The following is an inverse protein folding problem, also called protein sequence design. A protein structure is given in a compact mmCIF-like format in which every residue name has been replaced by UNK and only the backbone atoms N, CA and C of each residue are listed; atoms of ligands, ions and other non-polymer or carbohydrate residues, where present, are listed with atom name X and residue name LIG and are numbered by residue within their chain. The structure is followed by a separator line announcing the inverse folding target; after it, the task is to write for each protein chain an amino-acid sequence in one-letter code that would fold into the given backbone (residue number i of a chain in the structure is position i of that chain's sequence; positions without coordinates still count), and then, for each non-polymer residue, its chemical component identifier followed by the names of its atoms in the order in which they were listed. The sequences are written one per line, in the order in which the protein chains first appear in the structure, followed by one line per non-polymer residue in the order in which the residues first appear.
data_IF_621405257652
#
_entry.id   IF_621405257652
#
_cell.length_a   1.000
_cell.length_b   1.000
_cell.length_c   1.000
_cell.angle_alpha   90.00
_cell.angle_beta   90.00
_cell.angle_gamma   90.00
#
_symmetry.space_group_name_H-M   'P 1'
#
loop_
_entity.id
_entity.type
_entity.pdbx_description
1 polymer ?
#
# COMPACT_ATOMS: atom_id res chain seq x y z
N UNK A 1 32.14 36.40 19.32
CA UNK A 1 30.09 36.71 19.00
C UNK A 1 30.24 36.13 17.30
N UNK A 2 29.46 34.44 17.89
CA UNK A 2 28.98 33.82 16.35
C UNK A 2 27.31 34.09 16.52
N UNK A 3 27.43 34.72 15.26
CA UNK A 3 25.69 34.85 14.58
C UNK A 3 25.39 33.43 14.22
N UNK A 4 24.25 32.91 15.34
CA UNK A 4 23.41 31.89 14.63
C UNK A 4 22.59 32.21 13.50
N UNK A 5 22.65 31.39 12.43
CA UNK A 5 21.79 31.15 11.46
C UNK A 5 20.33 31.20 11.81
N UNK A 6 19.52 31.97 11.13
CA UNK A 6 18.11 32.12 11.08
C UNK A 6 17.49 30.91 11.10
N UNK A 7 16.97 30.38 11.67
CA UNK A 7 15.83 29.00 11.29
C UNK A 7 14.59 29.82 10.14
N UNK A 8 14.55 28.87 9.04
CA UNK A 8 13.84 29.82 7.95
C UNK A 8 12.73 28.85 8.74
N UNK A 9 11.30 30.04 8.34
CA UNK A 9 10.15 29.38 8.59
C UNK A 9 9.58 28.47 8.40
N UNK A 10 9.70 26.94 8.66
CA UNK A 10 8.48 26.12 8.03
C UNK A 10 7.83 26.52 7.65
N UNK A 11 7.04 26.53 6.24
CA UNK A 11 5.41 27.12 5.53
C UNK A 11 4.77 25.73 6.31
N UNK A 12 3.56 26.10 7.06
CA UNK A 12 2.61 25.11 7.55
C UNK A 12 1.95 25.20 6.53
N UNK A 13 1.64 24.15 6.22
CA UNK A 13 0.17 23.82 4.91
C UNK A 13 -0.34 24.12 6.50
N UNK A 14 -1.65 25.43 6.17
CA UNK A 14 -2.62 25.81 6.58
C UNK A 14 -3.80 24.28 5.60
N UNK A 15 -4.17 23.54 6.41
CA UNK A 15 -5.58 22.38 6.29
C UNK A 15 -6.42 23.40 6.15
N UNK A 16 -7.30 23.20 5.12
CA UNK A 16 -8.87 24.27 5.43
C UNK A 16 -9.50 23.58 6.37
N UNK A 17 -10.61 24.07 7.18
CA UNK A 17 -11.34 23.96 8.08
C UNK A 17 -12.83 24.14 7.62
N UNK A 18 -13.67 23.41 7.67
CA UNK A 18 -15.31 23.14 7.28
C UNK A 18 -15.76 23.41 8.34
N UNK A 19 -16.72 25.04 8.33
CA UNK A 19 -17.51 25.03 9.11
C UNK A 19 -18.75 25.09 8.94
N UNK A 20 -19.95 24.47 9.24
CA UNK A 20 -21.45 24.25 9.20
C UNK A 20 -21.94 24.89 9.94
N UNK A 21 -22.72 26.19 9.21
CA UNK A 21 -23.22 27.45 10.32
C UNK A 21 -25.04 27.03 9.34
N UNK A 22 -25.92 26.75 10.69
CA UNK A 22 -26.78 27.04 10.90
C UNK A 22 -27.76 28.05 11.44
N UNK A 23 -28.62 29.03 10.77
CA UNK A 23 -29.08 30.25 11.62
C UNK A 23 -30.83 29.74 11.38
N UNK A 24 -31.36 29.68 12.55
CA UNK A 24 -32.47 29.68 12.98
C UNK A 24 -32.86 31.07 13.60
N UNK A 25 -34.46 31.34 13.28
CA UNK A 25 -35.10 32.26 14.18
C UNK A 25 -36.02 31.83 15.07
N UNK A 26 -36.02 32.20 16.55
CA UNK A 26 -36.84 31.54 17.30
C UNK A 26 -37.72 32.24 17.57
N UNK A 27 -37.63 33.32 17.58
CA UNK A 27 -38.24 34.46 17.73
C UNK A 27 -38.06 36.03 17.02
N UNK A 28 -38.92 36.91 17.14
CA UNK A 28 -38.48 37.87 16.37
C UNK A 28 -37.51 39.16 17.08
N UNK A 29 -37.06 38.58 18.52
CA UNK A 29 -35.77 38.99 18.59
C UNK A 29 -35.16 38.18 18.80
N UNK A 30 -35.21 37.04 18.88
CA UNK A 30 -33.86 35.65 18.91
C UNK A 30 -33.70 34.91 17.56
N UNK A 31 -32.25 35.03 17.33
CA UNK A 31 -31.87 34.39 16.44
C UNK A 31 -30.35 33.37 16.86
N UNK A 32 -30.61 31.97 16.70
CA UNK A 32 -30.05 31.00 17.48
C UNK A 32 -28.81 30.26 15.87
N UNK A 33 -27.28 30.44 16.37
CA UNK A 33 -26.43 30.09 15.42
C UNK A 33 -25.88 29.13 15.96
N UNK A 34 -26.21 28.14 15.20
CA UNK A 34 -25.24 26.63 15.50
C UNK A 34 -23.89 26.62 14.51
N UNK A 35 -22.55 26.14 14.94
CA UNK A 35 -21.55 26.60 14.26
C UNK A 35 -20.84 24.95 14.69
N UNK A 36 -20.49 24.14 13.72
CA UNK A 36 -20.27 22.92 13.81
C UNK A 36 -19.10 22.79 12.27
N UNK A 37 -17.99 22.19 13.59
CA UNK A 37 -17.12 21.89 12.74
C UNK A 37 -17.20 20.28 12.02
N UNK A 38 -17.16 20.38 10.31
CA UNK A 38 -17.50 19.48 9.98
C UNK A 38 -16.41 18.57 9.12
N UNK A 39 -14.86 19.44 9.51
CA UNK A 39 -14.06 19.55 8.39
C UNK A 39 -13.71 17.82 8.44
N UNK A 40 -13.69 16.69 9.24
CA UNK A 40 -13.05 15.47 9.34
C UNK A 40 -14.67 15.00 8.16
N UNK A 41 -16.10 15.33 8.10
CA UNK A 41 -17.04 14.66 7.54
C UNK A 41 -16.49 14.87 6.24
N UNK A 42 -16.38 15.94 5.85
CA UNK A 42 -15.96 16.44 4.63
C UNK A 42 -14.82 15.43 4.03
N UNK A 43 -13.80 15.94 4.95
CA UNK A 43 -12.26 15.35 4.32
C UNK A 43 -13.17 14.05 3.73
N UNK A 44 -13.20 12.61 4.94
CA UNK A 44 -13.81 11.60 4.76
C UNK A 44 -14.35 11.64 3.45
N UNK A 45 -15.55 12.63 3.42
CA UNK A 45 -16.29 12.09 1.85
C UNK A 45 -15.87 12.78 0.69
N UNK A 46 -14.51 13.20 0.85
CA UNK A 46 -13.55 13.55 -0.36
C UNK A 46 -12.88 12.82 -1.06
N UNK A 47 -12.25 12.04 0.32
CA UNK A 47 -11.37 10.75 0.16
C UNK A 47 -11.88 9.62 -0.40
N UNK A 48 -13.31 9.34 0.51
CA UNK A 48 -14.41 8.06 -0.57
C UNK A 48 -14.62 8.51 -1.99
N UNK A 49 -14.85 9.68 -2.11
CA UNK A 49 -15.37 9.94 -3.37
C UNK A 49 -13.86 9.77 -4.35
N UNK A 50 -12.89 10.70 -4.03
CA UNK A 50 -11.38 10.32 -4.76
C UNK A 50 -11.12 8.92 -5.22
N UNK A 51 -11.65 8.31 -4.25
CA UNK A 51 -11.11 6.30 -4.32
C UNK A 51 -12.56 5.74 -5.15
N UNK A 52 -13.78 6.20 -5.00
CA UNK A 52 -14.31 5.91 -6.15
C UNK A 52 -14.14 6.23 -7.51
N UNK A 53 -13.67 7.15 -7.52
CA UNK A 53 -13.44 7.87 -9.08
C UNK A 53 -12.34 6.90 -9.70
N UNK A 54 -11.06 7.02 -8.82
CA UNK A 54 -9.82 6.65 -8.91
C UNK A 54 -10.32 5.14 -9.21
N UNK A 55 -10.99 4.32 -8.57
CA UNK A 55 -11.05 3.12 -8.80
C UNK A 55 -12.67 2.54 -10.40
N UNK A 56 -13.41 3.66 -10.86
CA UNK A 56 -14.17 3.23 -11.63
C UNK A 56 -13.16 3.52 -13.55
N UNK A 57 -11.99 4.68 -12.77
CA UNK A 57 -11.25 5.11 -13.74
C UNK A 57 -10.13 3.63 -14.14
N UNK A 58 -9.75 2.99 -12.90
CA UNK A 58 -8.94 1.91 -13.24
C UNK A 58 -9.13 0.89 -13.82
N UNK A 59 -10.67 0.26 -13.77
CA UNK A 59 -11.11 -0.87 -14.11
C UNK A 59 -11.52 -0.45 -15.19
N UNK A 60 -12.02 0.79 -15.73
CA UNK A 60 -12.24 1.14 -17.56
C UNK A 60 -10.95 0.85 -18.06
N UNK A 61 -10.21 1.04 -17.66
CA UNK A 61 -8.67 0.92 -18.67
C UNK A 61 -8.68 -0.64 -19.17
N UNK A 62 -8.51 -1.65 -18.11
CA UNK A 62 -8.38 -3.03 -18.45
C UNK A 62 -10.04 -3.52 -19.47
N UNK A 63 -11.06 -3.18 -19.12
CA UNK A 63 -12.42 -3.66 -19.67
C UNK A 63 -12.00 -3.01 -21.10
N UNK A 64 -11.88 -1.77 -21.83
CA UNK A 64 -11.72 -1.11 -22.75
C UNK A 64 -10.52 -1.94 -23.41
N UNK A 65 -9.48 -2.18 -23.10
CA UNK A 65 -8.75 -3.13 -23.72
C UNK A 65 -8.86 -4.65 -23.94
N UNK A 66 -9.96 -5.40 -22.83
CA UNK A 66 -10.48 -6.38 -23.69
C UNK A 66 -11.77 -6.46 -24.43
N UNK A 67 -12.64 -5.11 -24.89
CA UNK A 67 -13.51 -4.99 -25.36
C UNK A 67 -12.65 -4.84 -26.50
N UNK A 68 -11.72 -4.10 -26.81
CA UNK A 68 -10.30 -3.80 -27.95
C UNK A 68 -9.69 -5.58 -28.97
N UNK A 69 -9.60 -6.11 -27.92
CA UNK A 69 -9.28 -7.46 -28.52
C UNK A 69 -10.75 -8.13 -28.72
N UNK A 70 -11.60 -8.03 -28.07
CA UNK A 70 -12.31 -9.07 -28.75
C UNK A 70 -13.10 -8.65 -30.31
N UNK A 71 -12.75 -7.24 -30.47
CA UNK A 71 -13.13 -6.72 -31.49
C UNK A 71 -11.99 -6.97 -33.07
N UNK A 72 -11.03 -7.28 -32.42
CA UNK A 72 -10.11 -8.07 -33.13
C UNK A 72 -10.37 -9.22 -33.47
N UNK A 73 -10.27 -10.37 -32.66
CA UNK A 73 -11.04 -11.17 -32.57
C UNK A 73 -12.27 -11.85 -33.63
N UNK A 74 -13.09 -10.88 -33.49
CA UNK A 74 -14.68 -10.96 -34.27
C UNK A 74 -13.92 -10.50 -35.90
N UNK A 75 -13.36 -9.64 -35.78
CA UNK A 75 -13.03 -8.99 -37.41
C UNK A 75 -12.17 -10.37 -38.28
N UNK A 76 -11.31 -11.17 -37.54
CA UNK A 76 -11.05 -12.59 -38.51
C UNK A 76 -9.50 -11.93 -39.31
N UNK A 77 -9.29 -12.78 -39.93
CA UNK A 77 -7.97 -12.97 -40.64
C UNK A 77 -6.21 -12.67 -40.09
N UNK A 78 -6.68 -12.56 -38.62
CA UNK A 78 -5.45 -12.85 -37.75
C UNK A 78 -4.77 -13.79 -37.86
N UNK A 79 -3.28 -13.64 -37.70
CA UNK A 79 -2.22 -15.09 -38.40
C UNK A 79 -2.57 -15.83 -36.81
N UNK A 80 -1.73 -16.70 -36.90
CA UNK A 80 -1.72 -17.70 -35.77
C UNK A 80 -0.78 -16.54 -34.85
N UNK A 81 0.09 -15.87 -34.89
CA UNK A 81 1.12 -14.83 -33.95
C UNK A 81 0.75 -13.79 -33.00
N UNK A 82 -1.10 -13.09 -34.31
CA UNK A 82 -1.12 -12.41 -33.66
C UNK A 82 -2.08 -12.69 -32.50
N UNK A 83 -3.12 -14.51 -32.80
CA UNK A 83 -4.01 -15.01 -31.80
C UNK A 83 -3.18 -14.93 -30.76
N UNK A 84 -2.24 -15.10 -30.49
CA UNK A 84 -1.07 -15.93 -29.50
C UNK A 84 -1.32 -14.45 -28.72
N UNK A 85 -0.46 -13.57 -29.18
CA UNK A 85 -0.14 -12.38 -28.50
C UNK A 85 -1.67 -11.59 -27.68
N UNK A 86 -2.41 -11.88 -28.80
CA UNK A 86 -3.96 -11.31 -27.84
C UNK A 86 -4.19 -11.67 -26.62
N UNK A 87 -4.14 -13.48 -26.90
CA UNK A 87 -4.71 -14.32 -25.90
C UNK A 87 -3.56 -13.97 -24.51
N UNK A 88 -2.07 -13.78 -24.71
CA UNK A 88 -1.82 -13.12 -23.61
C UNK A 88 -1.84 -12.02 -23.35
N UNK A 89 -2.16 -11.14 -23.92
CA UNK A 89 -2.45 -9.72 -23.49
C UNK A 89 -4.14 -9.68 -22.81
N UNK A 90 -5.05 -10.37 -23.50
CA UNK A 90 -6.52 -11.06 -22.95
C UNK A 90 -5.85 -11.26 -21.08
N UNK A 91 -5.09 -12.58 -20.88
CA UNK A 91 -4.74 -13.37 -19.58
C UNK A 91 -3.97 -12.15 -18.69
N UNK A 92 -3.34 -11.25 -19.79
CA UNK A 92 -2.26 -10.17 -18.52
C UNK A 92 -3.85 -9.07 -17.88
N UNK A 93 -4.62 -8.78 -18.92
CA UNK A 93 -5.53 -7.99 -18.57
C UNK A 93 -6.78 -8.28 -17.64
N UNK A 94 -6.99 -9.63 -17.39
CA UNK A 94 -7.86 -10.18 -16.48
C UNK A 94 -6.92 -10.85 -15.43
N UNK A 95 -5.69 -11.05 -15.31
CA UNK A 95 -5.35 -10.69 -14.07
C UNK A 95 -5.15 -9.43 -13.54
N UNK A 96 -4.75 -8.51 -13.83
CA UNK A 96 -4.76 -7.29 -13.07
C UNK A 96 -6.05 -6.97 -12.46
N UNK A 97 -7.48 -7.16 -13.14
CA UNK A 97 -8.25 -7.15 -13.05
C UNK A 97 -8.80 -8.03 -11.47
N UNK A 98 -8.48 -8.96 -11.59
CA UNK A 98 -8.50 -10.09 -10.12
C UNK A 98 -7.39 -9.60 -9.21
N UNK A 99 -6.31 -8.99 -9.50
CA UNK A 99 -5.48 -7.79 -8.36
C UNK A 99 -5.96 -6.95 -8.27
N UNK A 100 -6.99 -6.44 -8.50
CA UNK A 100 -7.31 -4.86 -8.31
C UNK A 100 -8.74 -5.72 -7.75
N UNK A 101 -9.53 -6.42 -7.93
CA UNK A 101 -10.16 -6.54 -6.89
C UNK A 101 -10.23 -7.29 -5.80
N UNK A 102 -8.71 -8.12 -5.96
CA UNK A 102 -8.69 -8.51 -4.61
C UNK A 102 -8.16 -7.59 -3.70
N UNK A 103 -7.06 -6.96 -3.95
CA UNK A 103 -6.48 -5.24 -3.17
C UNK A 103 -7.98 -4.63 -2.89
N UNK A 104 -8.80 -4.45 -3.49
CA UNK A 104 -10.07 -3.74 -3.09
C UNK A 104 -11.26 -4.50 -1.79
N UNK A 105 -11.13 -5.71 -2.37
CA UNK A 105 -11.59 -6.45 -1.06
C UNK A 105 -11.14 -6.48 0.14
N UNK A 106 -9.82 -6.63 0.45
CA UNK A 106 -8.49 -6.90 1.34
C UNK A 106 -9.12 -5.15 2.35
N UNK A 107 -8.77 -4.00 1.30
CA UNK A 107 -9.28 -2.41 1.48
C UNK A 107 -10.88 -2.44 2.65
N UNK A 108 -11.48 -3.12 1.98
CA UNK A 108 -13.12 -3.21 2.29
C UNK A 108 -13.37 -3.98 4.05
N UNK A 109 -12.63 -5.36 3.64
CA UNK A 109 -12.40 -6.28 5.09
C UNK A 109 -11.72 -5.76 6.00
N UNK A 110 -10.72 -5.24 5.58
CA UNK A 110 -10.12 -4.65 6.83
C UNK A 110 -10.56 -3.76 7.53
N UNK A 111 -11.82 -2.92 7.82
CA UNK A 111 -12.16 -1.80 8.36
C UNK A 111 -11.94 -1.79 9.83
N UNK A 112 -12.09 -3.00 10.35
CA UNK A 112 -12.07 -2.83 11.90
C UNK A 112 -11.02 -3.13 12.07
N UNK A 113 -10.66 -2.28 13.39
CA UNK A 113 -9.49 -2.86 14.47
C UNK A 113 -9.30 -4.51 14.78
N UNK A 114 -8.72 -5.01 14.77
CA UNK A 114 -8.29 -6.39 15.31
C UNK A 114 -8.43 -6.28 16.94
N UNK A 115 -8.99 -6.71 17.51
CA UNK A 115 -8.76 -7.60 18.84
C UNK A 115 -8.07 -8.38 19.15
N UNK A 116 -6.96 -8.06 20.13
CA UNK A 116 -6.23 -9.02 20.92
C UNK A 116 -7.14 -10.37 21.66
N UNK A 117 -7.25 -11.56 21.02
CA UNK A 117 -7.70 -12.20 21.48
C UNK A 117 -6.61 -13.58 22.04
N UNK A 118 -6.55 -14.77 22.26
CA UNK A 118 -5.80 -15.87 22.63
C UNK A 118 -6.18 -16.79 20.95
N UNK A 119 -7.13 -16.60 20.72
CA UNK A 119 -7.21 -17.38 19.22
C UNK A 119 -6.45 -16.39 17.74
N UNK A 120 -6.20 -15.49 18.03
CA UNK A 120 -5.83 -14.79 16.93
C UNK A 120 -4.26 -14.38 16.99
N UNK A 121 -3.20 -15.13 18.37
CA UNK A 121 -2.38 -14.79 18.59
C UNK A 121 -1.53 -16.09 17.35
N UNK A 122 -0.45 -15.25 16.84
CA UNK A 122 0.18 -16.13 15.19
C UNK A 122 1.80 -15.94 15.60
N UNK A 123 2.61 -16.93 15.15
CA UNK A 123 4.09 -16.25 15.15
C UNK A 123 3.95 -15.26 14.09
N UNK A 124 5.07 -14.37 14.05
CA UNK A 124 5.25 -13.37 12.97
C UNK A 124 6.34 -14.13 12.39
N UNK A 125 6.92 -15.56 11.80
CA UNK A 125 7.32 -15.71 11.05
C UNK A 125 6.86 -16.66 10.39
N UNK A 126 5.99 -17.11 10.45
CA UNK A 126 4.70 -17.63 9.70
C UNK A 126 4.12 -17.26 8.47
N UNK A 127 3.67 -15.83 8.70
CA UNK A 127 3.46 -15.16 7.43
C UNK A 127 4.29 -15.07 6.37
N UNK A 128 5.86 -14.70 7.53
CA UNK A 128 7.04 -14.46 6.56
C UNK A 128 7.25 -15.26 5.42
N UNK A 129 7.32 -16.74 6.47
CA UNK A 129 7.77 -17.57 5.64
C UNK A 129 6.86 -18.54 4.48
N UNK A 130 5.54 -17.71 4.21
CA UNK A 130 4.21 -18.35 3.58
C UNK A 130 4.70 -17.42 2.25
N UNK A 131 4.80 -16.01 2.53
CA UNK A 131 5.09 -14.75 1.76
C UNK A 131 6.13 -15.45 0.92
N UNK A 132 7.52 -15.54 1.83
CA UNK A 132 8.90 -15.80 1.31
C UNK A 132 8.83 -16.98 0.12
N UNK A 133 8.61 -17.77 0.63
CA UNK A 133 8.57 -19.26 -0.22
C UNK A 133 7.54 -18.99 -1.25
N UNK A 134 6.45 -18.55 -1.39
CA UNK A 134 5.58 -18.17 -2.51
C UNK A 134 5.95 -17.51 -3.19
N UNK A 135 7.08 -16.31 -3.32
CA UNK A 135 7.45 -15.40 -4.26
C UNK A 135 9.09 -15.60 -4.38
N UNK A 136 9.70 -17.09 -4.07
CA UNK A 136 11.19 -17.08 -4.75
C UNK A 136 10.67 -17.69 -5.77
N UNK A 137 10.42 -17.94 -6.94
CA UNK A 137 9.95 -18.47 -8.17
C UNK A 137 9.87 -17.44 -8.87
N UNK A 138 9.35 -16.23 -8.74
CA UNK A 138 9.32 -15.13 -9.50
C UNK A 138 10.13 -14.42 -9.30
N UNK A 139 10.47 -14.05 -7.88
CA UNK A 139 12.08 -13.62 -7.59
C UNK A 139 13.25 -14.01 -8.49
N UNK A 140 13.73 -15.57 -8.80
CA UNK A 140 14.72 -16.43 -9.30
C UNK A 140 14.43 -15.70 -11.16
N UNK A 141 13.07 -16.13 -11.71
CA UNK A 141 13.28 -15.10 -12.86
C UNK A 141 14.15 -13.86 -13.46
N UNK A 142 14.02 -13.75 -12.24
CA UNK A 142 14.72 -12.02 -12.39
C UNK A 142 16.43 -11.93 -11.84
N UNK A 143 16.68 -13.22 -11.45
CA UNK A 143 17.87 -13.65 -10.44
C UNK A 143 18.09 -13.18 -9.29
N UNK A 144 17.15 -12.63 -8.82
CA UNK A 144 17.08 -12.00 -7.48
C UNK A 144 16.73 -13.22 -6.61
N UNK A 145 17.61 -13.53 -5.18
CA UNK A 145 17.31 -13.81 -3.69
C UNK A 145 16.65 -13.43 -2.90
N UNK A 146 15.67 -13.73 -2.49
CA UNK A 146 15.45 -13.83 -1.49
C UNK A 146 16.07 -14.44 0.15
N UNK A 147 16.34 -13.59 0.99
CA UNK A 147 16.62 -13.92 2.34
C UNK A 147 16.02 -13.51 3.22
N UNK A 148 15.73 -14.44 4.32
CA UNK A 148 15.03 -14.32 5.74
C UNK A 148 15.65 -14.51 6.94
N UNK A 149 15.29 -13.75 7.73
CA UNK A 149 15.57 -13.72 8.89
C UNK A 149 15.18 -13.50 10.06
N UNK A 150 14.58 -14.25 11.17
CA UNK A 150 14.28 -13.44 12.25
C UNK A 150 14.26 -14.18 13.59
N UNK A 151 13.41 -13.53 15.03
CA UNK A 151 12.97 -14.37 16.10
C UNK A 151 12.09 -15.01 16.01
N UNK A 152 12.01 -16.35 15.78
CA UNK A 152 11.14 -17.72 15.98
C UNK A 152 10.05 -17.08 17.20
N UNK A 153 10.71 -16.28 18.41
CA UNK A 153 9.73 -16.12 19.51
C UNK A 153 8.51 -15.32 19.34
N UNK A 154 8.67 -14.15 18.36
CA UNK A 154 7.92 -13.24 18.06
C UNK A 154 6.48 -13.75 17.87
N UNK A 155 5.84 -13.20 18.90
CA UNK A 155 4.05 -13.53 18.39
C UNK A 155 3.48 -11.74 18.41
N UNK A 156 2.19 -11.90 17.58
CA UNK A 156 1.41 -10.79 17.75
C UNK A 156 0.16 -11.26 17.29
N UNK A 157 -0.96 -10.46 18.18
CA UNK A 157 -2.34 -10.70 17.84
C UNK A 157 -2.96 -10.14 16.08
N UNK A 158 -3.40 -10.73 15.38
CA UNK A 158 -3.96 -10.50 14.21
C UNK A 158 -4.83 -11.60 13.38
N UNK A 159 -4.69 -11.05 12.38
CA UNK A 159 -5.54 -11.77 11.33
C UNK A 159 -4.19 -12.33 10.17
N UNK A 160 -3.80 -13.89 10.13
CA UNK A 160 -2.58 -14.02 9.10
C UNK A 160 -2.77 -13.80 7.86
N UNK A 161 -3.95 -14.15 7.26
CA UNK A 161 -4.14 -13.74 5.98
C UNK A 161 -3.81 -12.24 5.62
N UNK A 162 -4.43 -11.94 6.54
CA UNK A 162 -3.97 -9.42 6.01
C UNK A 162 -2.91 -9.52 6.38
N UNK A 163 -1.72 -10.40 7.28
CA UNK A 163 -0.59 -9.83 7.50
C UNK A 163 0.38 -10.33 6.14
N UNK A 164 -0.24 -11.75 5.84
CA UNK A 164 0.46 -11.93 4.69
C UNK A 164 0.10 -11.17 3.28
N UNK A 165 -1.16 -10.25 2.97
CA UNK A 165 -1.19 -9.47 1.85
C UNK A 165 -0.25 -8.34 2.37
N UNK A 166 -0.16 -8.10 3.40
CA UNK A 166 0.46 -7.00 3.34
C UNK A 166 2.19 -7.07 3.36
N UNK A 167 2.59 -8.11 3.81
CA UNK A 167 3.99 -8.64 3.41
C UNK A 167 4.15 -9.06 1.99
N UNK A 168 3.03 -9.69 1.45
CA UNK A 168 3.32 -9.81 0.00
C UNK A 168 3.32 -8.81 -1.47
N UNK A 169 2.64 -7.53 -0.74
CA UNK A 169 2.77 -6.35 -1.06
C UNK A 169 3.90 -6.27 -1.28
N UNK A 170 4.81 -5.85 0.08
CA UNK A 170 6.16 -5.47 0.46
C UNK A 170 7.10 -6.23 -0.43
N UNK A 171 7.10 -7.64 -0.83
CA UNK A 171 8.05 -8.39 -1.53
C UNK A 171 7.98 -8.18 -2.38
N UNK A 172 6.59 -7.90 -3.36
CA UNK A 172 6.38 -7.78 -4.50
C UNK A 172 6.90 -6.42 -5.25
N UNK A 173 6.97 -5.76 -4.03
CA UNK A 173 7.55 -4.20 -4.31
C UNK A 173 9.09 -4.39 -4.49
N UNK A 174 9.79 -4.83 -3.35
CA UNK A 174 10.98 -5.27 -3.90
C UNK A 174 11.61 -5.75 -5.40
N UNK A 175 10.96 -7.21 -5.14
CA UNK A 175 11.33 -7.68 -6.23
C UNK A 175 11.04 -6.98 -7.67
N UNK A 176 10.20 -5.77 -7.77
CA UNK A 176 9.75 -5.24 -8.90
C UNK A 176 10.69 -3.77 -9.44
N UNK A 177 11.50 -3.31 -8.09
CA UNK A 177 12.09 -2.40 -8.26
C UNK A 177 12.93 -2.65 -7.78
N UNK A 178 13.85 -3.71 -7.26
CA UNK A 178 15.07 -3.98 -7.28
C UNK A 178 16.14 -4.06 -8.95
N UNK A 179 17.09 -4.22 -8.57
CA UNK A 179 18.11 -4.62 -10.23
C UNK A 179 18.31 -6.03 -10.00
N UNK A 180 18.36 -6.58 -10.92
CA UNK A 180 18.72 -8.12 -11.62
C UNK A 180 19.59 -8.56 -10.45
N UNK A 181 19.58 -9.74 -9.90
CA UNK A 181 20.80 -10.21 -9.48
C UNK A 181 21.11 -9.93 -7.94
N UNK A 182 19.85 -8.82 -7.48
CA UNK A 182 19.92 -8.38 -6.32
C UNK A 182 19.57 -9.74 -5.28
N UNK A 183 19.79 -9.43 -4.05
CA UNK A 183 19.48 -9.80 -2.84
C UNK A 183 18.31 -8.80 -1.97
N UNK A 184 17.09 -9.50 -1.73
CA UNK A 184 15.91 -9.10 -0.99
C UNK A 184 16.75 -9.44 0.32
N UNK A 185 16.58 -8.47 1.13
CA UNK A 185 16.29 -9.46 2.77
C UNK A 185 15.31 -8.59 3.54
N UNK A 186 14.42 -9.80 3.90
CA UNK A 186 13.32 -9.63 4.91
C UNK A 186 13.73 -10.18 6.75
N UNK A 187 13.39 -9.27 7.78
CA UNK A 187 13.69 -9.38 8.62
C UNK A 187 12.32 -9.22 10.05
N UNK A 188 12.80 -10.02 10.81
CA UNK A 188 11.88 -10.19 11.77
C UNK A 188 12.21 -9.89 12.84
N UNK A 189 11.99 -8.71 13.58
CA UNK A 189 12.74 -8.59 14.95
C UNK A 189 12.02 -8.10 16.03
N UNK A 190 12.12 -8.15 17.40
CA UNK A 190 11.54 -7.13 18.04
C UNK A 190 12.44 -5.23 18.12
N UNK A 191 11.42 -4.59 18.40
CA UNK A 191 12.04 -2.99 18.52
C UNK A 191 12.93 -3.26 20.05
N UNK A 192 13.64 -1.94 19.90
CA UNK A 192 14.36 -1.87 21.00
C UNK A 192 14.35 -1.95 22.48
N UNK A 193 12.57 -1.79 22.63
CA UNK A 193 11.95 -1.92 23.58
C UNK A 193 10.95 -3.09 24.16
N UNK A 194 11.18 -4.10 23.03
CA UNK A 194 10.57 -5.36 23.29
C UNK A 194 9.41 -5.18 22.99
N UNK A 195 8.16 -3.89 22.55
CA UNK A 195 6.88 -3.82 22.74
C UNK A 195 6.12 -4.45 21.50
N UNK A 196 7.20 -3.94 20.41
CA UNK A 196 6.66 -4.31 18.72
C UNK A 196 7.41 -5.45 18.18
N UNK A 197 7.14 -6.24 17.19
CA UNK A 197 7.68 -6.67 16.38
C UNK A 197 7.55 -5.92 14.86
N UNK A 198 9.07 -5.86 14.56
CA UNK A 198 9.36 -4.80 13.42
C UNK A 198 9.42 -5.99 12.01
N UNK A 199 8.74 -6.18 10.86
CA UNK A 199 9.29 -7.05 9.84
C UNK A 199 9.22 -5.64 8.56
N UNK A 200 10.62 -5.76 8.54
CA UNK A 200 11.38 -5.27 7.25
C UNK A 200 11.67 -5.97 6.28
N UNK A 201 11.08 -5.37 5.03
CA UNK A 201 11.80 -5.35 3.64
C UNK A 201 12.47 -4.80 3.04
N UNK A 202 14.23 -5.27 2.52
CA UNK A 202 14.92 -4.30 2.28
C UNK A 202 15.62 -4.64 0.76
N UNK A 203 15.18 -3.90 -0.20
CA UNK A 203 15.34 -3.91 -1.43
C UNK A 203 16.71 -3.15 -1.87
N UNK A 204 17.45 -3.24 -3.07
CA UNK A 204 18.62 -2.97 -3.80
C UNK A 204 18.46 -2.21 -4.78
N UNK A 205 17.01 -1.31 -4.79
CA UNK A 205 16.13 -0.79 -6.13
C UNK A 205 17.14 0.80 -6.46
N UNK A 206 15.91 1.76 -6.88
CA UNK A 206 16.47 2.93 -7.46
C UNK A 206 16.01 4.01 -6.15
N UNK A 207 15.72 3.31 -4.92
CA UNK A 207 15.45 4.14 -3.77
C UNK A 207 14.21 5.12 -4.15
N UNK A 208 14.09 5.94 -3.18
CA UNK A 208 13.37 6.70 -3.47
C UNK A 208 13.08 8.19 -3.23
N UNK A 209 12.94 9.46 -3.38
CA UNK A 209 13.14 10.62 -3.20
C UNK A 209 12.15 11.42 -2.20
N UNK A 210 13.23 12.11 -0.85
CA UNK A 210 12.60 12.23 0.34
C UNK A 210 11.47 13.05 -0.17
N UNK A 211 11.21 13.57 -0.97
CA UNK A 211 9.53 14.45 -0.87
C UNK A 211 8.39 13.63 -1.83
N UNK A 212 8.44 12.44 -1.65
CA UNK A 212 7.80 11.61 -2.24
C UNK A 212 7.57 10.58 -1.27
N UNK A 213 8.12 10.01 -0.11
CA UNK A 213 8.26 9.07 0.94
C UNK A 213 7.06 8.86 1.64
N UNK A 214 6.36 10.61 1.93
CA UNK A 214 5.37 10.96 2.85
C UNK A 214 4.24 9.96 1.85
N UNK A 215 4.28 10.57 0.62
CA UNK A 215 3.33 10.12 -0.42
C UNK A 215 3.18 8.64 -0.61
N UNK A 216 4.19 7.96 -0.50
CA UNK A 216 3.59 6.52 -1.66
C UNK A 216 2.80 5.56 -0.95
N UNK A 217 2.40 6.41 0.36
CA UNK A 217 1.22 5.05 1.31
C UNK A 217 -0.16 5.81 0.77
N UNK A 218 0.15 6.46 0.11
CA UNK A 218 -1.63 7.39 -0.15
C UNK A 218 -1.69 6.64 -1.09
N UNK A 219 -3.45 6.48 -1.32
CA UNK A 219 -3.80 5.07 -2.64
C UNK A 219 -4.04 5.93 -3.49
N UNK A 220 -3.33 4.83 -4.76
CA UNK A 220 -3.35 5.36 -6.14
C UNK A 220 -2.43 6.15 -6.49
N UNK A 221 -1.28 6.66 -5.10
CA UNK A 221 -0.08 7.29 -5.48
C UNK A 221 1.44 6.18 -6.53
N UNK A 222 1.62 6.76 -7.30
CA UNK A 222 3.07 6.11 -8.16
C UNK A 222 3.69 7.32 -8.34
N UNK A 223 5.20 7.44 -7.50
CA UNK A 223 6.54 7.59 -7.71
C UNK A 223 6.75 7.89 -9.46
N UNK A 224 7.56 8.95 -9.31
CA UNK A 224 8.30 9.53 -10.69
C UNK A 224 9.48 8.28 -11.45
N UNK A 225 9.23 7.46 -10.63
CA UNK A 225 10.46 5.86 -11.12
C UNK A 225 10.19 4.95 -11.34
N UNK A 226 9.70 5.19 -12.62
CA UNK A 226 9.21 3.95 -13.00
C UNK A 226 10.18 3.09 -13.69
N UNK A 227 10.09 2.22 -13.28
CA UNK A 227 10.86 1.37 -14.85
C UNK A 227 9.92 0.31 -15.63
N UNK A 228 10.45 -0.38 -16.16
CA UNK A 228 9.67 -1.62 -17.18
C UNK A 228 9.11 -2.42 -16.54
N UNK A 229 9.30 -3.14 -15.49
CA UNK A 229 8.72 -3.59 -14.70
C UNK A 229 7.73 -3.11 -13.77
N UNK A 230 7.53 -1.66 -13.48
CA UNK A 230 6.52 -1.08 -12.92
C UNK A 230 5.72 -0.97 -13.48
N UNK A 231 4.90 -0.92 -14.81
CA UNK A 231 4.11 -0.68 -15.82
C UNK A 231 2.74 -1.16 -15.49
N UNK A 232 2.23 -2.31 -14.57
CA UNK A 232 1.38 -2.34 -13.83
C UNK A 232 0.62 -2.15 -12.58
N UNK A 233 1.51 -1.80 -11.86
CA UNK A 233 1.02 -1.20 -10.31
C UNK A 233 -0.30 -0.07 -10.13
N UNK A 234 -1.24 -0.17 -9.34
CA UNK A 234 -2.27 0.44 -9.30
C UNK A 234 -2.04 1.33 -8.68
N UNK A 235 -0.91 1.26 -7.52
CA UNK A 235 -1.22 1.99 -6.58
C UNK A 235 -1.37 1.62 -5.11
N UNK A 236 -2.35 0.62 -5.11
CA UNK A 236 -2.43 0.38 -4.14
C UNK A 236 -1.72 -0.71 -2.40
N UNK A 237 -1.01 -1.05 -3.50
CA UNK A 237 -0.26 -2.44 -2.39
C UNK A 237 0.58 -1.68 -1.19
N UNK A 238 0.78 -0.46 -1.37
CA UNK A 238 1.23 0.40 0.14
C UNK A 238 0.47 0.62 1.24
N UNK A 239 -0.67 1.11 0.23
CA UNK A 239 -1.89 1.85 1.22
C UNK A 239 -2.19 0.40 1.73
N UNK A 240 -2.49 -0.57 1.06
CA UNK A 240 -2.75 -1.78 1.75
C UNK A 240 -2.11 -2.47 3.05
N UNK A 241 -0.81 -2.49 2.85
CA UNK A 241 0.56 -2.42 3.65
C UNK A 241 -0.36 -1.45 5.32
N UNK A 242 -0.31 0.07 4.90
CA UNK A 242 -0.63 0.95 5.84
C UNK A 242 -1.86 0.31 6.69
N UNK A 243 -2.59 0.33 5.76
CA UNK A 243 -4.22 -0.27 6.22
C UNK A 243 -3.82 -1.09 7.51
N UNK A 244 -3.47 -2.42 6.61
CA UNK A 244 -3.32 -3.63 7.71
C UNK A 244 -2.66 -3.30 8.87
N UNK A 245 -1.65 -2.31 9.08
CA UNK A 245 -0.93 -1.93 9.94
C UNK A 245 -1.98 -1.26 11.17
N UNK A 246 -2.50 -0.57 10.56
CA UNK A 246 -3.37 0.74 11.59
C UNK A 246 -4.21 -0.35 11.87
N UNK A 247 -5.08 -1.28 11.46
CA UNK A 247 -6.04 -2.13 11.89
C UNK A 247 -5.66 -3.43 12.78
N UNK A 248 -4.35 -3.41 12.95
CA UNK A 248 -3.69 -4.14 13.75
C UNK A 248 -2.73 -3.81 15.14
N UNK A 249 -3.38 -1.98 14.78
CA UNK A 249 -2.67 -0.99 15.74
C UNK A 249 -1.19 -0.68 15.89
N UNK A 250 -0.55 -1.24 14.55
CA UNK A 250 0.63 -0.98 14.05
C UNK A 250 1.13 0.38 13.36
N UNK A 251 2.08 0.32 12.79
CA UNK A 251 2.62 1.43 11.18
C UNK A 251 3.02 0.60 10.62
N UNK A 252 3.30 1.63 9.47
CA UNK A 252 3.88 1.21 8.44
C UNK A 252 5.09 2.15 8.09
N UNK A 253 6.03 1.99 7.81
CA UNK A 253 6.83 3.01 7.30
C UNK A 253 8.20 2.75 6.41
N UNK A 254 9.01 3.56 5.99
CA UNK A 254 9.81 3.41 4.66
C UNK A 254 11.47 4.43 5.35
N UNK A 255 12.78 3.77 4.78
CA UNK A 255 13.75 4.62 4.86
C UNK A 255 14.56 4.31 3.45
N UNK A 256 14.68 5.38 2.84
CA UNK A 256 15.22 5.19 1.55
C UNK A 256 15.81 6.16 0.88
N UNK A 257 17.10 6.00 0.37
CA UNK A 257 17.79 6.53 -0.15
C UNK A 257 18.36 6.68 -1.99
N UNK A 258 18.07 7.55 -2.89
CA UNK A 258 18.04 7.62 -3.87
C UNK A 258 19.57 6.71 -4.88
N UNK A 259 19.47 5.93 -5.49
CA UNK A 259 20.12 5.14 -5.39
C UNK A 259 21.17 3.64 -4.71
N UNK A 260 20.39 3.72 -3.36
CA UNK A 260 20.84 2.92 -2.87
C UNK A 260 19.77 1.54 -2.19
N UNK A 261 18.80 1.81 -2.78
CA UNK A 261 17.24 1.08 -2.30
C UNK A 261 16.37 1.62 -1.26
N UNK A 262 15.58 0.70 -0.78
CA UNK A 262 14.70 1.02 0.56
C UNK A 262 14.71 -0.10 1.69
N UNK A 263 14.22 0.25 2.01
CA UNK A 263 13.20 -0.69 3.64
C UNK A 263 12.36 0.10 4.05
N UNK A 264 11.35 -1.25 3.54
CA UNK A 264 9.89 -1.17 4.21
C UNK A 264 10.06 -1.39 5.56
N UNK A 265 9.20 -1.05 6.48
CA UNK A 265 8.59 -2.00 7.91
C UNK A 265 7.28 -1.73 7.86
N UNK A 266 6.49 -3.03 8.73
CA UNK A 266 5.49 -3.19 9.08
C UNK A 266 5.71 -3.42 10.72
N UNK A 267 5.40 -2.92 11.27
CA UNK A 267 5.39 -2.79 13.04
C UNK A 267 4.20 -3.65 13.34
N UNK A 268 4.16 -4.06 14.13
CA UNK A 268 2.70 -4.38 15.03
C UNK A 268 3.33 -4.69 16.51
N UNK A 269 2.06 -4.66 16.99
CA UNK A 269 2.68 -4.95 18.95
C UNK A 269 2.62 -6.41 18.70
N UNK A 270 3.53 -6.77 20.23
CA UNK A 270 3.75 -7.85 20.15
C UNK A 270 2.78 -8.27 21.28
N UNK A 271 2.04 -9.84 20.96
CA UNK A 271 1.09 -10.40 21.64
C UNK A 271 1.58 -9.72 23.15
N UNK A 272 0.84 -9.51 24.68
CA UNK A 272 0.96 -9.41 25.93
C UNK A 272 1.04 -10.50 26.30
N UNK A 273 0.97 -11.21 27.33
CA UNK A 273 1.39 -12.30 28.28
C UNK A 273 -0.28 -12.59 28.88
#
# INVERSE_FOLDING_TARGET
IGQQPASKPTATVSRPNWLKVIVGKLSDNLVVVLISDVSESVRFSQVRDSFITNVSEQLLKPTQSLEQLADIVEQGGTSQQDVERNAMQLRQSCSRLEHMISDLLLLIKAQKPILPTTDNRINVMDPVRVVVNSHREVAAQRNITIDMKGDESLEINGEAEQIQAALAKLVENAITYSKDGSTINVVAKANEEGTEAVISVLDRGAGIAIGEQSRIFERFYRGDNQNDHSGDGIGLGLAIVKHVALTHHGSASVWSSPGQGSTFALVLPLAGE
#
